data_IF_499373631081
#
_entry.id   IF_499373631081
#
_cell.length_a   1.000
_cell.length_b   1.000
_cell.length_c   1.000
_cell.angle_alpha   90.00
_cell.angle_beta   90.00
_cell.angle_gamma   90.00
#
_symmetry.space_group_name_H-M   'P 1'
#
loop_
_entity.id
_entity.type
_entity.pdbx_description
1 polymer ?
#
# COMPACT_ATOMS: atom_id res chain seq x y z
N UNK A 1 19.04 -21.44 -13.87
CA UNK A 1 17.57 -21.89 -14.30
C UNK A 1 16.72 -20.62 -13.20
N UNK A 2 16.29 -19.68 -13.97
CA UNK A 2 15.39 -18.57 -13.34
C UNK A 2 14.06 -18.54 -13.99
N UNK A 3 12.92 -19.41 -14.26
CA UNK A 3 12.29 -19.39 -15.08
C UNK A 3 10.77 -20.12 -14.42
N UNK A 4 10.65 -20.46 -13.43
CA UNK A 4 9.97 -21.31 -12.93
C UNK A 4 8.94 -20.54 -11.89
N UNK A 5 9.11 -18.94 -11.10
CA UNK A 5 8.65 -18.80 -10.02
C UNK A 5 7.54 -17.68 -10.27
N UNK A 6 7.55 -17.26 -12.02
CA UNK A 6 6.30 -16.41 -12.15
C UNK A 6 4.77 -16.85 -12.36
N UNK A 7 4.57 -18.54 -12.76
CA UNK A 7 3.46 -18.58 -12.93
C UNK A 7 2.93 -19.52 -11.36
N UNK A 8 3.52 -19.47 -10.37
CA UNK A 8 2.91 -19.70 -8.97
C UNK A 8 2.72 -18.47 -7.99
N UNK A 9 2.64 -17.73 -8.28
CA UNK A 9 1.95 -16.27 -7.68
C UNK A 9 0.53 -16.98 -6.86
N UNK A 10 0.07 -17.70 -6.46
CA UNK A 10 -1.33 -18.47 -5.95
C UNK A 10 -0.60 -17.31 -4.04
N UNK A 11 -1.28 -16.05 -4.05
CA UNK A 11 -0.94 -15.68 -2.91
C UNK A 11 -1.05 -16.15 -1.51
N UNK A 12 -0.53 -16.36 -0.50
CA UNK A 12 -1.37 -16.86 0.63
C UNK A 12 -2.47 -15.75 1.02
N UNK A 13 -3.42 -16.63 1.40
CA UNK A 13 -4.77 -15.77 2.40
C UNK A 13 -4.37 -15.00 2.76
N UNK A 14 -2.94 -14.80 3.80
CA UNK A 14 -2.12 -13.84 4.30
C UNK A 14 -1.43 -12.59 3.71
N UNK A 15 -0.83 -12.97 2.54
CA UNK A 15 -0.42 -12.01 1.51
C UNK A 15 -1.83 -11.01 0.62
N UNK A 16 -2.84 -12.15 0.73
CA UNK A 16 -3.95 -11.18 0.10
C UNK A 16 -4.72 -10.12 1.26
N UNK A 17 -4.62 -10.56 2.32
CA UNK A 17 -5.15 -9.76 3.88
C UNK A 17 -4.18 -8.53 3.69
N UNK A 18 -2.41 -8.44 3.55
CA UNK A 18 -1.89 -7.60 3.51
C UNK A 18 -2.27 -6.51 2.65
N UNK A 19 -2.43 -7.29 1.32
CA UNK A 19 -2.54 -6.22 -0.18
C UNK A 19 -3.98 -5.07 0.13
N UNK A 20 -4.90 -6.35 0.77
CA UNK A 20 -6.07 -5.68 0.98
C UNK A 20 -6.40 -4.78 1.86
N UNK A 21 -4.94 -4.57 3.00
CA UNK A 21 -5.03 -3.42 3.90
C UNK A 21 -4.28 -2.29 3.40
N UNK A 22 -3.65 -2.23 2.90
CA UNK A 22 -2.57 -1.67 2.02
C UNK A 22 -3.27 -0.59 1.15
N UNK A 23 -4.14 -1.49 0.48
CA UNK A 23 -5.64 -0.88 -0.66
C UNK A 23 -6.37 0.56 0.09
N UNK A 24 -6.84 -0.44 1.24
CA UNK A 24 -7.71 0.31 1.98
C UNK A 24 -6.91 1.74 3.03
N UNK A 25 -5.66 1.20 3.02
CA UNK A 25 -5.04 2.55 3.67
C UNK A 25 -4.72 3.38 2.72
N UNK A 26 -4.55 3.15 1.62
CA UNK A 26 -3.80 3.91 0.50
C UNK A 26 -4.81 4.40 -0.14
N UNK A 27 -6.06 4.34 -0.13
CA UNK A 27 -7.26 4.86 -0.62
C UNK A 27 -7.57 6.01 0.65
N UNK A 28 -7.38 5.81 1.82
CA UNK A 28 -8.10 6.79 3.17
C UNK A 28 -7.00 7.68 3.11
N UNK A 29 -5.70 7.63 2.37
CA UNK A 29 -4.22 8.78 2.85
C UNK A 29 -4.92 9.07 1.18
N UNK A 30 -5.59 8.67 0.39
CA UNK A 30 -5.78 9.51 -1.24
C UNK A 30 -7.02 10.43 -0.44
N UNK A 31 -7.80 10.04 0.60
CA UNK A 31 -8.70 10.98 0.42
C UNK A 31 -10.02 10.11 -0.24
N UNK A 32 -9.79 9.05 -0.95
CA UNK A 32 -10.80 8.17 -2.15
C UNK A 32 -11.74 7.14 -1.53
N UNK A 33 -12.81 6.68 -2.06
CA UNK A 33 -13.59 5.94 -1.65
C UNK A 33 -12.70 4.56 -2.09
N UNK A 34 -12.51 3.38 -1.50
CA UNK A 34 -11.61 2.48 -2.05
C UNK A 34 -12.72 1.31 -3.21
N UNK A 35 -13.58 1.83 -2.64
CA UNK A 35 -15.38 0.45 -4.00
C UNK A 35 -15.95 1.42 -5.22
N UNK A 36 -15.54 2.94 -5.07
CA UNK A 36 -16.10 3.80 -6.29
C UNK A 36 -15.49 4.66 -7.26
N UNK A 37 -14.28 4.81 -6.91
CA UNK A 37 -13.45 5.91 -7.61
C UNK A 37 -12.80 4.64 -8.57
N UNK A 38 -12.78 5.42 -9.68
CA UNK A 38 -12.50 4.77 -11.03
C UNK A 38 -10.90 4.81 -11.00
N UNK A 39 -10.31 5.09 -10.48
CA UNK A 39 -8.81 4.60 -10.07
C UNK A 39 -8.19 3.22 -9.25
N UNK A 40 -9.38 3.00 -8.31
CA UNK A 40 -9.45 2.10 -7.77
C UNK A 40 -8.46 0.65 -7.79
N UNK A 41 -8.97 0.19 -9.06
CA UNK A 41 -8.12 -1.36 -9.64
C UNK A 41 -6.85 -0.57 -10.10
N UNK A 42 -6.72 0.51 -10.57
CA UNK A 42 -5.13 0.92 -11.19
C UNK A 42 -4.05 1.31 -9.66
N UNK A 43 -5.16 1.69 -8.60
CA UNK A 43 -4.69 1.57 -7.44
C UNK A 43 -3.92 0.30 -6.21
N UNK A 44 -5.15 -0.71 -6.79
CA UNK A 44 -4.95 -2.21 -6.57
C UNK A 44 -3.72 -3.09 -7.07
N UNK A 45 -3.70 -2.78 -8.56
CA UNK A 45 -2.62 -3.15 -9.62
C UNK A 45 -0.98 -2.37 -9.13
N UNK A 46 -1.00 -1.30 -8.20
CA UNK A 46 -0.11 -0.99 -7.84
C UNK A 46 0.33 -1.42 -6.56
N UNK A 47 -0.84 -1.50 -5.33
CA UNK A 47 -0.25 -2.52 -4.49
C UNK A 47 0.22 -4.12 -4.98
N UNK A 48 -0.59 -5.03 -5.67
CA UNK A 48 0.18 -6.41 -5.83
C UNK A 48 1.47 -6.00 -6.97
N UNK A 49 1.91 -5.05 -7.79
CA UNK A 49 3.26 -4.85 -8.20
C UNK A 49 4.09 -4.18 -6.80
N UNK A 50 3.74 -3.70 -6.14
CA UNK A 50 4.72 -3.54 -4.91
C UNK A 50 5.03 -4.64 -4.01
N UNK A 51 4.13 -4.90 -3.81
CA UNK A 51 4.28 -6.45 -2.85
C UNK A 51 4.98 -7.45 -3.68
N UNK A 52 4.85 -7.86 -5.02
CA UNK A 52 6.06 -8.53 -5.79
C UNK A 52 7.32 -8.04 -5.97
N UNK A 53 7.83 -6.50 -5.56
CA UNK A 53 8.44 -6.30 -5.68
C UNK A 53 9.78 -6.36 -4.46
N UNK A 54 8.62 -7.14 -3.45
CA UNK A 54 9.40 -7.18 -1.71
C UNK A 54 8.45 -6.86 -0.64
N UNK A 55 7.78 -5.99 -0.81
CA UNK A 55 7.41 -5.03 -0.09
C UNK A 55 6.12 -5.48 0.53
N UNK A 56 5.99 -6.48 2.13
CA UNK A 56 5.18 -6.81 3.12
C UNK A 56 4.74 -6.08 3.85
N UNK A 57 5.16 -4.89 3.98
CA UNK A 57 4.37 -4.14 4.88
C UNK A 57 3.35 -3.04 4.41
N UNK A 58 2.14 -3.46 5.60
CA UNK A 58 0.82 -3.22 5.06
C UNK A 58 0.76 -1.81 4.68
N UNK A 59 1.62 -0.89 5.68
CA UNK A 59 1.43 0.41 6.27
C UNK A 59 2.99 1.30 4.87
N UNK A 60 4.27 0.77 4.80
CA UNK A 60 4.58 0.90 3.89
C UNK A 60 4.24 0.48 2.49
N UNK A 61 3.78 -0.32 1.99
CA UNK A 61 3.04 -0.55 0.79
C UNK A 61 1.87 0.61 0.79
N UNK A 62 0.74 0.90 1.47
CA UNK A 62 0.00 1.72 1.29
C UNK A 62 0.69 3.33 1.24
N UNK A 63 1.75 3.55 1.57
CA UNK A 63 2.16 4.89 1.53
C UNK A 63 3.01 5.08 -0.33
N UNK A 64 3.54 4.25 -0.33
CA UNK A 64 4.19 3.93 -1.78
C UNK A 64 2.77 3.73 -2.69
N UNK A 65 1.93 2.91 -2.72
CA UNK A 65 1.27 3.07 -3.16
C UNK A 65 0.37 4.72 -3.76
N UNK A 66 -0.07 4.88 -2.45
CA UNK A 66 -0.30 6.48 -2.82
C UNK A 66 0.17 7.37 -3.50
N UNK A 67 2.10 7.52 -3.04
CA UNK A 67 2.96 8.16 -3.64
C UNK A 67 2.61 8.22 -5.15
N UNK A 68 2.71 6.56 -5.41
CA UNK A 68 2.83 6.58 -7.07
C UNK A 68 1.83 6.98 -7.83
N UNK A 69 0.79 6.74 -7.02
CA UNK A 69 -0.32 7.08 -7.58
C UNK A 69 -0.65 8.99 -8.03
N UNK A 70 0.08 9.31 -6.68
CA UNK A 70 0.18 10.85 -6.68
C UNK A 70 1.29 11.32 -7.51
N UNK A 71 2.33 10.89 -7.81
CA UNK A 71 3.30 11.11 -8.96
C UNK A 71 2.84 10.95 -10.12
N UNK A 72 1.65 10.06 -10.37
CA UNK A 72 1.11 10.17 -11.45
C UNK A 72 0.16 11.14 -12.08
N UNK A 73 -0.39 12.08 -10.85
CA UNK A 73 -1.32 13.04 -10.58
C UNK A 73 -0.79 14.58 -10.81
N UNK A 74 0.38 14.43 -10.53
CA UNK A 74 1.48 15.52 -10.34
C UNK A 74 2.49 15.77 -11.44
N UNK A 75 2.61 14.93 -12.43
CA UNK A 75 3.03 14.81 -13.73
C UNK A 75 1.73 15.66 -14.49
N UNK A 76 0.35 15.63 -13.95
CA UNK A 76 -0.51 15.97 -14.67
C UNK A 76 -0.61 17.44 -14.14
N UNK A 77 -0.14 17.85 -12.85
CA UNK A 77 -0.21 19.79 -13.06
C UNK A 77 -0.94 19.63 -11.45
N UNK A 78 -0.71 18.28 -10.47
CA UNK A 78 -1.50 18.38 -9.10
C UNK A 78 -0.76 18.29 -8.36
N UNK A 79 0.68 18.90 -7.91
CA UNK A 79 1.62 18.98 -6.67
C UNK A 79 1.09 18.57 -5.79
N UNK A 80 0.52 17.87 -4.89
CA UNK A 80 0.42 17.34 -3.72
C UNK A 80 1.54 16.68 -2.75
N UNK A 81 1.85 17.44 -1.70
CA UNK A 81 2.77 16.63 -1.03
C UNK A 81 3.05 15.24 -0.66
N UNK A 82 4.62 14.37 -1.26
CA UNK A 82 4.05 12.97 -1.07
C UNK A 82 4.08 12.57 0.26
N UNK A 83 2.73 11.92 0.50
CA UNK A 83 2.87 11.40 1.96
C UNK A 83 3.76 10.81 2.53
N UNK A 84 4.14 11.20 3.75
CA UNK A 84 5.19 11.17 4.68
C UNK A 84 5.03 9.77 5.45
N UNK A 85 5.88 9.15 5.35
CA UNK A 85 5.30 7.47 5.93
C UNK A 85 6.40 8.09 7.86
N UNK A 86 5.16 7.51 8.62
CA UNK A 86 5.63 7.80 9.72
C UNK A 86 5.13 6.52 10.50
N UNK A 87 6.40 6.04 10.76
CA UNK A 87 6.76 4.51 11.66
C UNK A 87 5.78 4.80 12.66
N UNK A 88 5.02 4.25 12.82
CA UNK A 88 3.93 4.68 14.16
C UNK A 88 4.76 3.90 15.00
N UNK A 89 5.59 4.78 15.89
CA UNK A 89 6.48 4.71 17.22
C UNK A 89 5.67 3.51 17.80
N UNK A 90 6.16 2.64 18.42
CA UNK A 90 5.78 1.48 18.95
C UNK A 90 5.28 2.18 20.47
N UNK A 91 3.59 1.94 20.68
CA UNK A 91 2.88 3.00 21.60
C UNK A 91 3.39 1.94 23.01
N UNK A 92 4.98 2.77 23.98
CA UNK A 92 5.01 1.74 24.74
C UNK A 92 4.18 2.01 26.21
N UNK A 93 3.15 1.40 25.94
CA UNK A 93 2.32 1.92 27.19
C UNK A 93 2.87 0.57 28.32
N UNK A 94 3.99 1.31 29.24
CA UNK A 94 4.22 0.95 30.28
C UNK A 94 3.57 1.56 31.40
N UNK A 95 2.17 0.89 31.68
CA UNK A 95 1.42 0.87 32.88
C UNK A 95 1.20 -0.47 33.31
N UNK A 96 2.54 -1.09 33.93
CA UNK A 96 2.47 -2.14 35.19
C UNK A 96 2.77 -1.26 36.58
N UNK A 97 1.77 -0.10 36.77
CA UNK A 97 1.70 0.08 38.51
C UNK A 97 1.31 -1.75 39.02
N UNK A 98 2.56 -1.98 39.95
CA UNK A 98 2.00 -2.29 41.45
C UNK A 98 3.28 -2.42 41.65
#
# INVERSE_FOLDING_TARGET
MALLDRDRRIFATSDWEVMQRAHNKASLMLDRCPKTHPRCNALARTVMALFDSGVHNADELAALAANRELGHLAIQGYFHKPFAFKPSLPKNDSTIRH
#
